data_IF_338770368208
#
_entry.id   IF_338770368208
#
_cell.length_a   1.000
_cell.length_b   1.000
_cell.length_c   1.000
_cell.angle_alpha   90.00
_cell.angle_beta   90.00
_cell.angle_gamma   90.00
#
_symmetry.space_group_name_H-M   'P 1'
#
loop_
_entity.id
_entity.type
_entity.pdbx_description
1 polymer ?
#
# COMPACT_ATOMS: atom_id res chain seq x y z
N UNK A 1 -20.47 -4.38 -0.40
CA UNK A 1 -20.31 -4.12 1.06
C UNK A 1 -21.27 -3.49 1.99
N UNK A 2 -21.14 -3.03 3.07
CA UNK A 2 -21.89 -2.43 4.05
C UNK A 2 -22.65 -1.12 3.67
N UNK A 3 -23.93 -0.87 2.72
CA UNK A 3 -24.34 0.40 2.11
C UNK A 3 -25.57 1.23 3.03
N UNK A 4 -25.89 0.54 4.40
CA UNK A 4 -26.55 1.26 5.29
C UNK A 4 -25.87 1.60 5.96
N UNK A 5 -26.18 2.93 6.64
CA UNK A 5 -25.60 3.35 8.08
C UNK A 5 -25.90 4.79 8.50
N UNK A 6 -25.77 5.61 9.56
CA UNK A 6 -25.91 7.13 9.33
C UNK A 6 -25.13 7.96 9.34
N UNK A 7 -23.90 7.35 9.34
CA UNK A 7 -22.69 8.18 9.32
C UNK A 7 -21.98 8.47 7.80
N UNK A 8 -21.18 9.19 7.41
CA UNK A 8 -20.75 9.36 5.97
C UNK A 8 -19.97 8.06 5.57
N UNK A 9 -20.10 7.73 4.25
CA UNK A 9 -19.63 6.62 3.63
C UNK A 9 -17.88 6.57 3.82
N UNK A 10 -17.27 5.67 4.07
CA UNK A 10 -15.87 5.35 3.88
C UNK A 10 -15.66 4.73 2.74
N UNK A 11 -15.10 5.22 1.53
CA UNK A 11 -14.38 4.86 -0.04
C UNK A 11 -13.15 4.26 0.13
N UNK A 12 -13.23 3.05 0.49
CA UNK A 12 -12.41 2.32 0.31
C UNK A 12 -11.62 1.55 -1.46
N UNK A 13 -10.26 1.96 -1.43
CA UNK A 13 -9.96 1.78 -2.64
C UNK A 13 -8.94 0.42 -2.53
N UNK A 14 -9.54 -0.66 -3.59
CA UNK A 14 -9.27 -1.96 -3.42
C UNK A 14 -8.21 -2.07 -4.79
N UNK A 15 -6.66 -2.70 -4.31
CA UNK A 15 -5.87 -2.88 -5.41
C UNK A 15 -6.08 -4.39 -6.12
N UNK A 16 -6.49 -5.14 -4.97
CA UNK A 16 -6.49 -6.58 -5.51
C UNK A 16 -8.19 -7.43 -4.94
N UNK A 17 -7.77 -8.42 -5.29
CA UNK A 17 -9.06 -8.98 -5.37
C UNK A 17 -8.88 -9.82 -3.82
N UNK A 18 -8.02 -10.31 -3.09
CA UNK A 18 -7.99 -10.95 -1.88
C UNK A 18 -8.10 -9.67 -1.11
N UNK A 19 -8.05 -8.47 -1.02
CA UNK A 19 -8.40 -7.63 0.10
C UNK A 19 -10.17 -7.35 0.18
N UNK A 20 -11.05 -7.94 -0.60
CA UNK A 20 -12.44 -8.52 -0.35
C UNK A 20 -12.50 -8.99 0.85
N UNK A 21 -12.01 -9.84 1.47
CA UNK A 21 -12.35 -10.67 2.81
C UNK A 21 -11.70 -9.84 3.98
N UNK A 22 -10.40 -9.04 4.15
CA UNK A 22 -9.76 -7.96 4.74
C UNK A 22 -10.57 -6.90 5.32
N UNK A 23 -11.49 -6.32 3.74
CA UNK A 23 -12.10 -5.02 3.97
C UNK A 23 -13.84 -5.62 4.71
N UNK A 24 -14.29 -6.61 4.35
CA UNK A 24 -15.07 -7.05 4.86
C UNK A 24 -15.14 -7.20 6.87
N UNK A 25 -13.80 -8.07 7.34
CA UNK A 25 -13.55 -8.07 8.56
C UNK A 25 -13.24 -6.67 9.27
N UNK A 26 -12.41 -5.64 8.59
CA UNK A 26 -12.65 -4.13 9.16
C UNK A 26 -14.05 -3.72 8.92
N UNK A 27 -14.99 -4.09 7.91
CA UNK A 27 -16.39 -3.34 8.12
C UNK A 27 -16.71 -3.67 9.47
N UNK A 28 -16.94 -5.11 9.94
CA UNK A 28 -17.67 -5.81 10.97
C UNK A 28 -17.20 -5.25 12.38
N UNK A 29 -16.29 -4.88 12.58
CA UNK A 29 -15.50 -3.89 13.25
C UNK A 29 -15.52 -2.76 13.55
N UNK A 30 -16.19 -2.21 12.24
CA UNK A 30 -16.28 -0.62 12.39
C UNK A 30 -17.75 -0.54 12.43
N UNK A 31 -18.54 -1.52 12.72
CA UNK A 31 -20.03 -1.67 13.30
C UNK A 31 -20.94 -1.28 12.15
N UNK A 32 -22.20 -1.57 12.38
CA UNK A 32 -23.16 -1.37 11.39
C UNK A 32 -23.80 0.11 10.89
N UNK A 33 -23.08 1.16 11.74
CA UNK A 33 -23.13 2.91 11.34
C UNK A 33 -22.03 3.22 10.75
N UNK A 34 -21.18 2.48 10.36
CA UNK A 34 -20.76 2.87 9.08
C UNK A 34 -20.73 1.97 7.82
N UNK A 35 -20.88 3.00 6.55
CA UNK A 35 -21.11 3.03 5.18
C UNK A 35 -19.91 2.39 4.63
N UNK A 36 -19.76 1.78 4.14
CA UNK A 36 -18.40 1.20 3.55
C UNK A 36 -18.48 0.76 2.00
N UNK A 37 -18.02 1.96 0.92
CA UNK A 37 -17.86 1.61 -0.32
C UNK A 37 -16.17 0.85 -0.84
N UNK A 38 -16.28 0.04 -1.34
CA UNK A 38 -15.20 -1.01 -1.82
C UNK A 38 -14.87 -0.30 -3.53
N UNK A 39 -13.95 0.22 -3.62
CA UNK A 39 -14.03 0.51 -4.76
C UNK A 39 -12.43 -0.39 -5.97
N UNK A 40 -13.24 -1.17 -6.26
CA UNK A 40 -12.93 -2.56 -6.69
C UNK A 40 -11.48 -2.08 -8.29
N UNK A 41 -10.51 -2.97 -8.07
CA UNK A 41 -9.76 -2.67 -9.23
C UNK A 41 -10.41 -2.88 -10.50
N UNK A 42 -9.43 -2.77 -11.61
CA UNK A 42 -10.28 -2.85 -12.84
C UNK A 42 -10.04 -4.31 -13.52
N UNK A 43 -10.93 -5.08 -14.15
CA UNK A 43 -11.20 -6.20 -14.02
C UNK A 43 -10.39 -6.58 -15.50
N UNK A 44 -9.25 -7.18 -15.99
CA UNK A 44 -8.44 -7.46 -17.14
C UNK A 44 -7.59 -8.49 -16.90
N UNK A 45 -7.32 -8.99 -17.71
CA UNK A 45 -6.62 -10.32 -18.15
C UNK A 45 -4.26 -9.99 -19.32
N UNK A 46 -4.98 -8.90 -19.65
CA UNK A 46 -3.85 -8.20 -20.76
C UNK A 46 -2.68 -7.32 -19.83
N UNK A 47 -1.57 -7.16 -19.60
CA UNK A 47 -1.28 -5.69 -19.74
C UNK A 47 -1.62 -4.68 -19.75
N UNK A 48 -2.27 -4.12 -20.93
CA UNK A 48 -2.96 -2.86 -21.56
C UNK A 48 -4.65 -2.54 -20.72
N UNK A 49 -4.78 -4.10 -20.27
CA UNK A 49 -5.88 -3.66 -19.96
C UNK A 49 -6.39 -3.02 -18.12
N UNK A 50 -5.25 -2.51 -17.73
CA UNK A 50 -4.26 -1.94 -16.24
C UNK A 50 -4.05 -0.18 -16.51
N UNK A 51 -4.37 0.84 -15.39
CA UNK A 51 -3.69 1.66 -15.91
C UNK A 51 -2.23 1.53 -15.24
N UNK A 52 -1.50 2.43 -16.07
CA UNK A 52 -0.13 2.56 -16.26
C UNK A 52 0.41 3.28 -15.26
N UNK A 53 -0.28 4.41 -14.28
CA UNK A 53 0.61 4.72 -13.44
C UNK A 53 -0.23 5.26 -12.59
N UNK A 54 -0.45 5.54 -10.90
CA UNK A 54 -0.76 5.70 -9.60
C UNK A 54 -1.76 6.79 -10.08
N UNK A 55 -1.82 7.75 -10.99
CA UNK A 55 -2.58 8.94 -11.76
C UNK A 55 -3.94 8.43 -11.87
N UNK A 56 -3.35 7.50 -13.32
CA UNK A 56 -4.62 6.64 -14.16
C UNK A 56 -5.39 5.69 -13.29
N UNK A 57 -4.71 5.26 -12.05
CA UNK A 57 -5.64 4.15 -11.00
C UNK A 57 -6.13 4.97 -10.74
N UNK A 58 -5.95 6.46 -10.05
CA UNK A 58 -6.98 7.47 -9.67
C UNK A 58 -7.83 7.80 -10.07
N UNK A 59 -7.70 8.19 -11.36
CA UNK A 59 -8.81 8.20 -12.46
C UNK A 59 -9.75 7.41 -12.35
N UNK A 60 -9.63 6.17 -12.67
CA UNK A 60 -10.35 5.15 -12.02
C UNK A 60 -11.11 5.06 -10.91
N UNK A 61 -10.47 5.29 -10.27
CA UNK A 61 -11.27 4.96 -8.70
C UNK A 61 -11.98 5.98 -8.87
N UNK A 62 -11.73 7.60 -8.74
CA UNK A 62 -12.21 8.37 -8.91
C UNK A 62 -14.06 8.68 -9.58
N UNK A 63 -13.48 7.86 -11.16
CA UNK A 63 -15.31 7.72 -11.79
C UNK A 63 -15.55 7.05 -10.83
N UNK A 64 -15.59 5.31 -10.20
CA UNK A 64 -16.25 4.87 -9.92
C UNK A 64 -16.78 5.65 -8.17
N UNK A 65 -15.94 6.24 -7.53
CA UNK A 65 -16.50 6.84 -6.28
C UNK A 65 -17.58 7.98 -6.66
N UNK A 66 -17.20 8.42 -7.64
CA UNK A 66 -18.65 9.59 -7.86
C UNK A 66 -19.46 9.32 -8.44
N UNK A 67 -19.99 7.80 -9.37
CA UNK A 67 -21.00 6.96 -9.62
C UNK A 67 -21.70 6.62 -8.43
N UNK A 68 -21.34 6.53 -7.00
CA UNK A 68 -21.98 6.55 -6.02
C UNK A 68 -22.80 7.82 -5.90
N UNK A 69 -24.00 8.00 -4.97
CA UNK A 69 -24.70 9.42 -5.06
C UNK A 69 -24.53 10.13 -3.27
N UNK A 70 -23.30 10.76 -3.67
CA UNK A 70 -22.92 11.08 -2.22
C UNK A 70 -22.57 12.49 -2.32
N UNK A 71 -23.06 13.52 -1.78
CA UNK A 71 -22.18 15.34 -1.86
C UNK A 71 -21.40 15.93 -0.73
N UNK A 72 -20.69 14.79 -0.08
CA UNK A 72 -19.80 15.22 0.71
C UNK A 72 -20.13 15.09 2.06
N UNK A 73 -19.00 15.30 3.65
CA UNK A 73 -17.76 15.74 3.20
C UNK A 73 -17.45 14.34 2.58
N UNK A 74 -15.77 13.82 2.29
CA UNK A 74 -15.68 12.43 1.25
C UNK A 74 -14.52 12.06 2.84
N UNK A 75 -14.82 10.18 3.03
CA UNK A 75 -13.93 9.99 3.75
C UNK A 75 -13.06 8.81 2.78
N UNK A 76 -12.25 9.02 2.50
CA UNK A 76 -11.18 8.12 1.44
C UNK A 76 -10.24 7.42 2.10
N UNK A 77 -9.95 5.94 1.71
CA UNK A 77 -8.90 5.18 2.19
C UNK A 77 -8.59 4.35 1.48
N UNK A 78 -7.27 3.63 1.86
CA UNK A 78 -6.66 2.36 0.95
C UNK A 78 -5.50 1.95 1.59
N UNK A 79 -5.12 0.97 1.82
CA UNK A 79 -4.06 -0.47 1.80
C UNK A 79 -3.07 0.18 1.21
N UNK A 80 -1.83 -0.29 1.84
CA UNK A 80 -0.81 -0.15 0.74
C UNK A 80 -0.42 0.92 -0.73
N UNK A 81 -0.57 0.65 -1.76
CA UNK A 81 -0.68 1.49 -2.88
C UNK A 81 -1.84 1.65 -2.72
N UNK A 82 -3.14 1.07 -2.64
CA UNK A 82 -4.45 1.63 -2.43
C UNK A 82 -4.43 3.21 -1.30
N UNK A 83 -3.31 3.03 -0.74
CA UNK A 83 -3.48 4.41 0.28
C UNK A 83 -2.99 5.49 -0.60
N UNK A 84 -1.77 5.68 -2.05
CA UNK A 84 -1.35 6.22 -2.49
C UNK A 84 -2.60 7.01 -3.41
N UNK A 85 -3.33 5.66 -3.96
CA UNK A 85 -4.50 5.90 -4.88
C UNK A 85 -5.31 7.24 -4.02
N UNK A 86 -5.72 6.35 -2.97
CA UNK A 86 -6.76 7.51 -2.11
C UNK A 86 -6.30 8.65 -1.66
N UNK A 87 -4.87 9.06 -1.38
CA UNK A 87 -4.48 10.45 -1.66
C UNK A 87 -4.69 11.04 -3.00
N UNK A 88 -4.98 10.68 -4.13
CA UNK A 88 -4.09 11.11 -5.18
C UNK A 88 -5.95 11.24 -5.79
N UNK A 89 -6.81 10.68 -5.55
CA UNK A 89 -8.30 10.58 -5.62
C UNK A 89 -8.67 11.88 -4.37
N UNK A 90 -8.51 11.95 -3.52
CA UNK A 90 -8.63 13.03 -2.15
C UNK A 90 -8.37 14.84 -3.15
N UNK A 91 -6.76 14.50 -3.30
CA UNK A 91 -6.58 15.80 -4.51
C UNK A 91 -7.61 16.32 -5.57
N UNK A 92 -8.03 14.92 -6.07
CA UNK A 92 -8.39 15.12 -7.80
C UNK A 92 -10.15 16.21 -7.09
N UNK A 93 -10.69 15.37 -5.78
CA UNK A 93 -11.72 15.53 -5.24
C UNK A 93 -11.61 17.35 -5.32
N UNK A 94 -11.16 17.68 -4.13
CA UNK A 94 -10.66 19.04 -4.13
C UNK A 94 -10.45 19.93 -4.95
N UNK A 95 -9.74 19.21 -6.22
CA UNK A 95 -9.60 20.08 -7.54
C UNK A 95 -10.67 20.52 -8.21
N UNK A 96 -12.16 19.67 -8.08
CA UNK A 96 -13.64 19.36 -8.28
C UNK A 96 -14.46 20.41 -7.52
N UNK A 97 -13.73 21.16 -6.24
CA UNK A 97 -14.40 21.56 -5.37
C UNK A 97 -15.32 20.91 -4.25
N UNK A 98 -14.86 18.95 -4.28
CA UNK A 98 -15.48 18.73 -3.03
C UNK A 98 -15.01 18.86 -1.79
N UNK A 99 -15.34 18.63 -0.47
CA UNK A 99 -14.76 18.66 0.32
C UNK A 99 -13.76 17.18 0.58
N UNK A 100 -12.85 17.09 1.23
CA UNK A 100 -12.43 16.16 1.51
C UNK A 100 -11.95 15.99 3.22
N UNK A 101 -12.81 15.44 3.64
CA UNK A 101 -12.83 14.93 5.51
C UNK A 101 -11.25 14.53 5.72
N UNK A 102 -11.34 13.43 5.33
CA UNK A 102 -9.98 12.16 5.71
C UNK A 102 -9.89 11.94 4.63
N UNK A 103 -8.21 11.17 4.50
CA UNK A 103 -7.57 10.26 4.03
C UNK A 103 -7.30 9.45 4.72
N UNK A 104 -7.44 7.96 4.53
CA UNK A 104 -6.81 7.02 5.72
C UNK A 104 -5.89 6.18 4.59
N UNK A 105 -4.92 6.06 5.15
CA UNK A 105 -3.75 5.50 4.40
C UNK A 105 -3.45 4.33 5.73
N UNK A 106 -3.55 3.19 5.40
CA UNK A 106 -3.58 1.74 6.06
C UNK A 106 -2.44 1.49 5.59
N UNK A 107 -1.39 1.00 6.13
CA UNK A 107 0.22 1.03 6.20
C UNK A 107 0.75 0.83 5.09
N UNK A 108 0.58 2.40 4.44
CA UNK A 108 0.77 3.08 2.89
C UNK A 108 2.49 3.49 3.47
N UNK A 109 3.45 2.69 2.82
CA UNK A 109 4.57 3.55 2.65
C UNK A 109 4.91 4.28 1.31
N UNK A 110 5.98 5.17 1.12
CA UNK A 110 6.16 6.05 0.15
C UNK A 110 7.27 5.43 -0.52
N UNK A 111 7.59 4.84 -1.93
CA UNK A 111 8.27 4.11 -2.78
C UNK A 111 9.87 5.03 -2.54
N UNK A 112 10.85 4.33 -2.26
CA UNK A 112 12.18 5.20 -1.50
C UNK A 112 12.69 6.02 -3.31
N UNK A 113 12.35 7.20 -2.47
CA UNK A 113 12.83 8.19 -3.49
C UNK A 113 13.72 8.16 -3.98
N UNK A 114 14.52 7.93 -5.17
CA UNK A 114 15.91 8.31 -6.19
C UNK A 114 15.68 9.87 -5.42
N UNK A 115 17.24 10.49 -4.99
CA UNK A 115 17.48 11.88 -5.18
C UNK A 115 17.43 11.90 -6.82
N UNK A 116 16.85 13.55 -7.40
CA UNK A 116 16.65 13.57 -8.71
C UNK A 116 18.36 14.08 -8.94
N UNK A 117 19.10 12.94 -10.09
CA UNK A 117 20.65 12.57 -10.46
C UNK A 117 20.84 14.36 -10.72
N UNK A 118 21.69 15.09 -10.68
CA UNK A 118 22.42 16.14 -11.10
C UNK A 118 22.39 15.55 -12.15
N UNK A 119 21.64 16.37 -13.30
CA UNK A 119 22.36 15.87 -14.74
C UNK A 119 23.62 15.83 -14.91
N UNK A 120 23.64 14.43 -15.34
CA UNK A 120 25.47 13.73 -15.55
C UNK A 120 25.30 12.67 -15.89
N UNK A 121 24.98 12.28 -17.32
CA UNK A 121 25.38 10.99 -18.02
C UNK A 121 24.45 10.09 -17.65
N UNK A 122 22.59 9.86 -17.86
CA UNK A 122 21.65 9.05 -17.83
C UNK A 122 22.73 7.02 -18.00
N UNK A 123 22.52 6.65 -17.15
CA UNK A 123 22.48 5.45 -17.03
C UNK A 123 21.14 5.06 -17.13
N UNK A 124 20.60 4.53 -18.42
CA UNK A 124 19.37 4.13 -18.70
C UNK A 124 19.36 3.14 -18.02
N UNK A 125 20.22 2.24 -16.83
CA UNK A 125 20.84 0.91 -17.08
C UNK A 125 19.90 0.16 -16.44
N UNK A 126 19.54 0.74 -14.78
CA UNK A 126 18.89 0.59 -13.76
C UNK A 126 18.02 -0.13 -13.20
N UNK A 127 16.63 0.71 -13.93
CA UNK A 127 15.75 0.42 -14.43
C UNK A 127 15.08 -0.38 -14.98
N UNK A 128 16.21 -0.65 -15.97
CA UNK A 128 15.81 -1.88 -17.16
C UNK A 128 16.37 -2.82 -16.73
N UNK A 129 17.29 -2.87 -15.73
CA UNK A 129 17.94 -4.11 -15.56
C UNK A 129 17.62 -4.42 -14.42
N UNK A 130 16.18 -3.76 -13.68
CA UNK A 130 15.57 -4.52 -12.60
C UNK A 130 14.28 -5.06 -13.21
N UNK A 131 13.60 -4.44 -14.08
CA UNK A 131 12.63 -5.04 -15.11
C UNK A 131 12.95 -6.09 -15.70
N UNK A 132 14.34 -5.91 -16.90
CA UNK A 132 14.58 -7.16 -17.20
C UNK A 132 14.47 -8.58 -16.23
N UNK A 133 15.50 -8.14 -14.54
CA UNK A 133 15.02 -9.60 -13.98
C UNK A 133 14.33 -9.76 -13.40
N UNK A 134 13.28 -9.21 -13.10
CA UNK A 134 11.81 -9.56 -12.61
C UNK A 134 10.98 -10.86 -14.04
N UNK A 135 11.24 -10.19 -15.20
CA UNK A 135 11.16 -10.77 -16.25
C UNK A 135 11.61 -12.38 -16.40
N UNK A 136 12.51 -12.04 -16.70
CA UNK A 136 13.54 -13.47 -16.03
C UNK A 136 13.63 -14.44 -15.25
N UNK A 137 13.06 -13.79 -13.70
CA UNK A 137 12.15 -14.46 -12.87
C UNK A 137 11.19 -14.94 -13.71
N UNK A 138 10.35 -14.24 -13.58
CA UNK A 138 8.58 -14.90 -14.20
C UNK A 138 8.42 -15.56 -15.42
N UNK A 139 9.66 -15.35 -16.57
CA UNK A 139 9.79 -16.50 -17.35
C UNK A 139 10.06 -18.05 -17.21
N UNK A 140 10.55 -18.23 -15.32
CA UNK A 140 11.06 -19.36 -14.77
C UNK A 140 9.78 -20.28 -14.92
N UNK A 141 9.54 -21.21 -15.51
CA UNK A 141 8.06 -22.09 -15.20
C UNK A 141 8.11 -23.54 -14.21
N UNK A 142 9.55 -23.48 -13.25
CA UNK A 142 9.75 -24.24 -12.61
C UNK A 142 10.02 -23.59 -11.14
N UNK A 143 9.37 -24.30 -10.08
CA UNK A 143 9.81 -23.97 -8.54
C UNK A 143 11.13 -24.51 -8.53
N UNK A 144 11.93 -24.85 -8.79
CA UNK A 144 13.36 -25.48 -9.00
C UNK A 144 14.62 -24.42 -9.96
N UNK A 145 14.26 -24.15 -10.72
CA UNK A 145 14.62 -22.64 -11.28
C UNK A 145 14.40 -21.55 -10.73
N UNK A 146 13.52 -21.24 -10.20
CA UNK A 146 13.03 -19.98 -9.45
C UNK A 146 13.98 -20.11 -8.35
N UNK A 147 13.82 -21.03 -7.36
CA UNK A 147 15.13 -20.98 -6.18
C UNK A 147 16.25 -21.34 -6.80
N UNK A 148 16.84 -21.50 -7.55
CA UNK A 148 17.88 -21.65 -8.37
C UNK A 148 18.54 -20.05 -8.53
N UNK A 149 17.52 -19.01 -9.40
CA UNK A 149 17.97 -18.11 -9.92
C UNK A 149 18.04 -16.81 -9.06
N UNK A 150 17.13 -17.77 -7.82
CA UNK A 150 17.20 -16.22 -6.61
C UNK A 150 18.63 -16.78 -5.82
N UNK A 151 18.62 -17.84 -5.22
CA UNK A 151 20.08 -18.26 -4.69
C UNK A 151 21.38 -17.96 -5.02
N UNK A 152 21.21 -18.09 -6.32
CA UNK A 152 22.72 -17.70 -7.44
C UNK A 152 22.80 -16.13 -7.17
N UNK A 153 21.56 -15.53 -7.06
CA UNK A 153 21.48 -13.48 -6.80
C UNK A 153 22.23 -13.45 -5.47
N UNK A 154 21.03 -14.17 -4.44
CA UNK A 154 21.08 -13.49 -3.18
C UNK A 154 23.06 -14.25 -2.73
N UNK A 155 23.88 -15.14 -3.23
CA UNK A 155 25.30 -15.77 -3.88
C UNK A 155 26.15 -14.50 -3.74
N UNK A 156 25.61 -13.97 -5.10
CA UNK A 156 26.33 -12.97 -6.26
C UNK A 156 26.29 -11.41 -5.14
N UNK A 157 25.29 -11.54 -4.52
CA UNK A 157 24.99 -10.07 -3.35
C UNK A 157 25.95 -10.31 -1.96
N UNK A 158 26.12 -11.80 -1.34
CA UNK A 158 26.71 -11.67 -0.33
C UNK A 158 28.29 -11.89 -0.91
N UNK A 159 28.62 -12.33 -2.39
CA UNK A 159 29.72 -11.86 -2.33
C UNK A 159 30.22 -10.70 -2.71
N UNK A 160 29.79 -9.66 -3.40
CA UNK A 160 29.76 -8.44 -3.37
C UNK A 160 29.84 -7.75 -1.95
N UNK A 161 29.33 -8.07 -0.57
CA UNK A 161 29.34 -7.20 0.48
C UNK A 161 30.42 -8.02 1.09
N UNK A 162 31.02 -9.49 0.89
CA UNK A 162 31.79 -9.80 1.58
C UNK A 162 33.45 -9.20 1.07
N UNK A 163 33.30 -9.18 -0.16
CA UNK A 163 34.27 -8.28 -0.91
C UNK A 163 34.37 -6.69 -0.51
N UNK A 164 33.73 -6.19 -0.21
CA UNK A 164 33.79 -4.91 0.09
C UNK A 164 33.77 -5.02 1.94
N UNK A 165 33.21 -5.83 3.02
CA UNK A 165 34.04 -6.61 3.76
C UNK A 165 35.41 -6.51 3.56
N UNK A 166 35.60 -7.56 3.08
CA UNK A 166 37.12 -7.78 2.94
C UNK A 166 38.10 -6.16 2.44
N UNK A 167 37.84 -5.62 1.68
CA UNK A 167 38.46 -4.49 1.43
C UNK A 167 38.11 -3.39 2.94
N UNK A 168 37.51 -3.69 3.90
CA UNK A 168 37.30 -2.55 4.51
C UNK A 168 37.74 -3.45 6.27
N UNK A 169 38.12 -4.25 6.01
CA UNK A 169 39.06 -5.02 7.13
C UNK A 169 40.25 -5.74 7.08
N UNK A 170 41.37 -4.69 7.91
CA UNK A 170 42.87 -5.48 7.32
C UNK A 170 42.47 -7.08 7.81
N UNK A 171 43.73 -7.55 7.66
CA UNK A 171 44.14 -8.89 7.79
C UNK A 171 44.00 -9.22 9.62
N UNK A 172 42.80 -10.00 9.98
CA UNK A 172 42.98 -10.62 11.29
C UNK A 172 42.03 -12.02 11.51
N UNK A 173 43.16 -12.69 11.67
CA UNK A 173 42.69 -13.77 13.20
C UNK A 173 42.13 -14.53 13.48
N UNK A 174 42.07 -15.98 13.98
CA UNK A 174 41.01 -16.95 13.43
C UNK A 174 39.87 -17.17 13.88
N UNK A 175 38.80 -18.32 13.08
CA UNK A 175 37.72 -18.88 13.26
C UNK A 175 37.24 -19.95 14.61
N UNK A 176 36.39 -19.35 15.04
CA UNK A 176 35.52 -20.38 15.97
C UNK A 176 34.54 -21.28 15.19
N UNK A 177 34.04 -22.31 15.86
CA UNK A 177 33.00 -23.21 14.53
C UNK A 177 31.82 -22.82 15.75
N UNK A 178 30.56 -22.55 15.53
CA UNK A 178 29.35 -22.48 15.75
C UNK A 178 28.64 -24.02 14.92
N UNK A 179 28.37 -25.23 16.21
CA UNK A 179 27.42 -25.98 15.47
C UNK A 179 25.74 -25.90 15.50
N UNK A 180 25.36 -25.69 14.79
CA UNK A 180 23.95 -25.67 14.69
C UNK A 180 23.12 -26.59 15.57
N UNK A 181 21.80 -26.18 16.24
CA UNK A 181 21.48 -27.05 17.11
C UNK A 181 20.19 -26.81 15.90
N UNK A 182 19.70 -28.44 16.09
CA UNK A 182 18.44 -28.81 15.22
C UNK A 182 17.03 -29.06 16.22
N UNK A 183 15.98 -27.86 15.99
CA UNK A 183 15.02 -28.08 16.13
C UNK A 183 13.50 -29.28 15.65
N UNK A 184 12.90 -29.94 16.69
CA UNK A 184 11.78 -30.73 15.72
C UNK A 184 10.76 -30.28 15.29
N UNK A 185 9.76 -30.59 14.49
CA UNK A 185 8.75 -30.28 13.84
C UNK A 185 7.72 -29.87 14.63
N UNK A 186 7.09 -29.00 14.21
CA UNK A 186 5.35 -29.00 14.50
C UNK A 186 4.19 -28.87 12.99
N UNK A 187 3.96 -30.07 12.61
CA UNK A 187 2.76 -29.88 11.19
C UNK A 187 2.25 -29.25 11.55
N UNK A 188 1.93 -28.59 10.39
CA UNK A 188 0.80 -27.18 10.17
C UNK A 188 -0.51 -28.03 9.89
N UNK A 189 -1.06 -27.28 10.57
CA UNK A 189 -2.99 -27.24 10.91
C UNK A 189 -3.25 -26.53 9.63
N UNK A 190 -4.07 -26.67 8.52
CA UNK A 190 -4.40 -25.91 7.21
C UNK A 190 -4.68 -24.36 7.89
N UNK A 191 -4.44 -23.55 7.35
CA UNK A 191 -4.28 -22.29 7.10
C UNK A 191 -4.11 -21.94 5.69
N UNK A 192 -4.96 -21.36 5.05
CA UNK A 192 -4.76 -20.91 3.50
C UNK A 192 -3.81 -19.93 3.38
N UNK A 193 -2.44 -19.79 4.32
CA UNK A 193 -1.51 -18.20 4.17
C UNK A 193 -1.20 -18.73 2.48
N UNK A 194 -1.28 -17.58 1.83
CA UNK A 194 -1.03 -17.16 0.52
C UNK A 194 0.31 -16.85 0.96
N UNK A 195 1.21 -17.19 0.92
CA UNK A 195 2.74 -16.41 0.79
C UNK A 195 3.19 -16.56 -0.46
N UNK A 196 3.54 -15.68 -0.51
CA UNK A 196 4.05 -14.50 -2.20
C UNK A 196 5.19 -15.12 -2.65
N UNK A 197 5.73 -16.17 -2.44
CA UNK A 197 6.66 -16.90 -2.48
C UNK A 197 6.64 -18.25 -3.28
N UNK A 198 6.49 -18.01 -4.89
CA UNK A 198 6.05 -19.55 -5.59
C UNK A 198 4.97 -19.09 -6.38
N UNK A 199 4.46 -18.15 -6.52
CA UNK A 199 2.73 -18.21 -7.18
C UNK A 199 3.73 -16.61 -8.62
N UNK A 200 3.34 -17.60 -9.69
CA UNK A 200 3.04 -15.99 -11.02
C UNK A 200 2.24 -15.01 -10.61
N UNK A 201 3.59 -13.72 -10.34
CA UNK A 201 2.45 -12.50 -10.40
C UNK A 201 0.91 -12.29 -11.11
N UNK A 202 0.02 -11.93 -10.76
CA UNK A 202 -0.95 -11.67 -11.62
C UNK A 202 -0.33 -10.34 -12.86
N UNK A 203 -1.04 -10.24 -13.95
CA UNK A 203 -0.76 -8.96 -14.83
C UNK A 203 -1.41 -7.36 -13.93
N UNK A 204 -2.40 -8.08 -13.15
CA UNK A 204 -3.10 -6.58 -12.18
C UNK A 204 -1.82 -6.55 -11.09
N UNK A 205 -1.04 -7.35 -10.56
CA UNK A 205 0.29 -7.30 -9.35
C UNK A 205 1.03 -6.99 -9.55
N UNK A 206 1.63 -6.93 -11.30
CA UNK A 206 2.61 -6.79 -12.17
C UNK A 206 2.46 -4.95 -12.09
N UNK A 207 1.16 -4.67 -12.43
CA UNK A 207 0.22 -3.31 -13.56
C UNK A 207 0.76 -2.24 -11.67
N UNK A 208 0.38 -2.79 -10.74
CA UNK A 208 0.73 -2.46 -9.32
C UNK A 208 2.04 -2.09 -8.59
N UNK A 209 2.35 -2.95 -9.13
CA UNK A 209 3.73 -2.71 -8.47
C UNK A 209 4.72 -2.15 -9.67
N UNK A 210 4.50 -1.74 -10.86
CA UNK A 210 5.16 -0.77 -11.48
C UNK A 210 4.83 0.67 -11.25
N UNK A 211 3.16 0.89 -11.17
CA UNK A 211 2.67 2.51 -10.63
C UNK A 211 3.46 2.32 -9.59
N UNK A 212 3.12 1.84 -8.77
CA UNK A 212 3.58 2.10 -7.00
C UNK A 212 5.09 1.95 -6.84
N UNK A 213 6.11 1.81 -8.17
CA UNK A 213 7.57 1.96 -8.06
C UNK A 213 8.03 3.06 -8.98
N UNK A 214 6.99 3.64 -9.51
CA UNK A 214 7.01 4.56 -10.74
C UNK A 214 6.78 6.19 -9.46
N UNK A 215 5.42 5.68 -8.91
CA UNK A 215 4.92 7.14 -8.50
C UNK A 215 5.63 8.30 -7.91
N UNK A 216 5.56 9.40 -7.60
CA UNK A 216 6.13 10.61 -6.82
C UNK A 216 4.96 11.28 -6.89
N UNK A 217 5.34 11.75 -5.75
CA UNK A 217 4.13 12.36 -4.71
C UNK A 217 4.41 13.81 -4.83
N UNK A 218 2.84 14.99 -5.42
CA UNK A 218 3.02 16.02 -5.21
C UNK A 218 2.45 16.81 -3.83
N UNK A 219 2.66 17.73 -3.38
CA UNK A 219 2.83 18.29 -1.78
C UNK A 219 0.95 17.77 -1.57
N UNK A 220 0.52 17.53 -0.59
CA UNK A 220 -1.01 17.81 0.03
C UNK A 220 -0.83 18.23 0.92
N UNK A 221 -1.98 19.11 0.91
CA UNK A 221 -2.74 19.77 2.30
C UNK A 221 -3.81 18.69 3.04
N UNK A 222 -4.11 17.78 2.75
CA UNK A 222 -5.52 16.67 2.96
C UNK A 222 -5.05 16.31 4.41
N UNK A 223 -6.21 16.31 5.06
CA UNK A 223 -5.86 16.04 6.28
C UNK A 223 -6.25 14.33 6.14
N UNK A 224 -5.04 13.76 6.86
CA UNK A 224 -4.16 12.70 6.31
C UNK A 224 -4.05 11.60 7.74
N UNK A 225 -4.81 10.54 7.73
CA UNK A 225 -4.19 9.32 9.23
C UNK A 225 -3.85 8.17 8.62
N UNK A 226 -2.28 7.98 8.81
CA UNK A 226 -1.45 7.01 8.85
C UNK A 226 -1.50 5.71 9.77
N UNK A 227 -2.40 5.31 9.76
CA UNK A 227 -1.84 3.58 10.14
C UNK A 227 -0.89 2.72 10.09
N UNK A 228 0.12 2.37 10.74
CA UNK A 228 1.31 2.03 10.44
C UNK A 228 1.51 0.28 11.03
N UNK A 229 2.15 -0.48 10.36
CA UNK A 229 2.93 -1.04 11.37
C UNK A 229 4.39 -1.12 11.73
N UNK A 230 4.65 -1.66 12.86
CA UNK A 230 6.20 -1.74 13.26
C UNK A 230 6.79 -2.17 12.19
N UNK A 231 6.60 -3.13 11.44
CA UNK A 231 7.52 -3.65 10.51
C UNK A 231 7.75 -2.24 9.57
N UNK A 232 6.63 -1.96 8.88
CA UNK A 232 6.60 -0.70 7.72
C UNK A 232 7.18 0.82 8.25
N UNK A 233 7.41 0.66 9.18
CA UNK A 233 7.62 1.72 10.24
C UNK A 233 9.46 1.44 10.07
N UNK A 234 9.72 0.27 10.54
CA UNK A 234 11.55 -0.14 10.48
C UNK A 234 11.95 -0.09 9.26
N UNK A 235 11.31 -0.31 8.24
CA UNK A 235 11.89 -0.72 6.58
C UNK A 235 11.63 0.84 6.12
N UNK A 236 11.02 2.36 6.25
CA UNK A 236 10.96 2.90 6.41
C UNK A 236 11.86 3.78 6.99
N UNK A 237 12.59 3.84 8.04
CA UNK A 237 13.56 4.27 9.27
C UNK A 237 12.45 5.67 9.58
N UNK A 238 11.32 5.50 9.48
CA UNK A 238 10.41 6.95 10.09
C UNK A 238 9.28 6.65 10.30
N UNK A 239 8.57 7.33 11.30
CA UNK A 239 6.72 6.99 11.61
C UNK A 239 6.03 7.81 10.22
N UNK A 240 6.31 8.41 9.47
CA UNK A 240 5.61 8.54 8.35
C UNK A 240 5.20 8.15 7.81
N UNK A 241 6.38 7.01 7.40
CA UNK A 241 6.57 6.22 5.91
C UNK A 241 7.08 6.76 4.86
N UNK A 242 7.76 7.89 5.16
CA UNK A 242 8.31 8.63 4.17
C UNK A 242 7.28 9.44 3.40
N UNK A 243 5.95 9.54 3.87
CA UNK A 243 5.09 10.90 3.59
C UNK A 243 5.47 12.26 4.24
N UNK A 244 6.20 12.20 5.76
CA UNK A 244 6.32 13.85 6.01
C UNK A 244 7.00 14.80 5.25
N UNK A 245 7.94 14.86 4.31
CA UNK A 245 8.13 15.66 3.15
C UNK A 245 7.00 16.16 2.46
N UNK A 246 5.97 15.49 2.30
CA UNK A 246 4.81 15.57 1.34
C UNK A 246 3.26 15.82 1.63
N UNK A 247 3.67 15.95 2.79
CA UNK A 247 1.91 15.78 3.66
C UNK A 247 2.26 17.26 4.71
N UNK A 248 1.55 18.26 4.05
CA UNK A 248 1.75 19.58 4.70
C UNK A 248 0.26 20.24 5.08
N UNK A 249 -0.65 19.24 4.92
CA UNK A 249 -1.89 19.01 6.21
C UNK A 249 -1.82 18.25 7.69
N UNK A 250 -3.20 18.14 8.63
CA UNK A 250 -3.18 17.48 9.66
C UNK A 250 -2.68 16.22 9.45
N UNK A 251 -1.28 15.90 9.62
CA UNK A 251 -1.04 13.94 9.92
C UNK A 251 -1.04 13.53 11.12
N UNK A 252 -1.99 12.92 11.09
CA UNK A 252 -2.19 11.52 12.38
C UNK A 252 -1.37 10.53 12.35
N UNK A 253 -0.71 10.17 12.86
CA UNK A 253 0.16 8.98 12.62
C UNK A 253 -0.20 8.18 13.94
N UNK A 254 -0.20 6.73 13.66
CA UNK A 254 -0.55 5.60 14.64
C UNK A 254 0.04 4.06 14.54
N UNK A 255 0.46 3.91 15.29
CA UNK A 255 1.26 2.36 15.18
C UNK A 255 0.06 1.50 15.14
N UNK A 256 -0.57 0.29 14.68
CA UNK A 256 -1.43 -0.99 14.73
C UNK A 256 -0.57 -2.17 14.75
N UNK A 257 -1.07 -2.78 15.58
CA UNK A 257 -0.64 -4.40 15.51
C UNK A 257 -0.27 -5.14 14.19
N UNK A 258 0.39 -6.12 14.50
CA UNK A 258 0.66 -7.35 13.17
C UNK A 258 1.50 -6.23 12.30
N UNK A 259 1.73 -7.43 11.21
CA UNK A 259 2.44 -6.78 9.90
C UNK A 259 2.00 -6.08 9.03
N UNK A 260 2.52 -6.09 7.19
CA UNK A 260 1.90 -5.18 6.82
C UNK A 260 0.44 -6.16 5.69
N UNK A 261 0.78 -7.31 5.88
CA UNK A 261 0.01 -8.80 5.79
C UNK A 261 -1.26 -9.27 6.46
N UNK A 262 -0.82 -9.02 7.54
CA UNK A 262 -1.71 -9.50 9.17
C UNK A 262 -2.77 -8.50 9.72
N UNK A 263 -2.60 -6.96 9.54
CA UNK A 263 -3.13 -6.24 10.40
C UNK A 263 -4.52 -6.17 9.99
N UNK A 264 -5.05 -6.83 9.29
CA UNK A 264 -6.44 -6.91 8.84
C UNK A 264 -7.31 -8.56 9.43
N UNK A 265 -6.34 -9.20 10.36
CA UNK A 265 -6.47 -10.63 10.78
C UNK A 265 -7.24 -10.30 12.37
N UNK A 266 -7.94 -11.27 12.41
CA UNK A 266 -7.72 -11.03 13.96
C UNK A 266 -6.38 -11.43 15.37
N UNK A 267 -6.27 -11.00 16.12
CA UNK A 267 -7.06 -9.80 17.10
C UNK A 267 -6.47 -8.52 16.66
N UNK A 268 -5.51 -8.14 15.74
CA UNK A 268 -5.17 -7.25 15.09
C UNK A 268 -6.08 -5.98 14.74
N UNK A 269 -7.05 -6.59 14.01
CA UNK A 269 -8.09 -6.15 13.22
C UNK A 269 -9.05 -5.25 14.00
N UNK A 270 -9.18 -5.53 15.67
CA UNK A 270 -9.82 -4.49 15.97
C UNK A 270 -9.09 -3.33 16.79
N UNK A 271 -7.95 -3.21 16.90
CA UNK A 271 -6.93 -2.04 17.06
C UNK A 271 -6.86 -1.23 15.86
N UNK A 272 -6.89 -1.46 14.70
CA UNK A 272 -6.93 -0.60 13.77
C UNK A 272 -8.63 -0.62 13.22
N UNK A 273 -9.43 -1.17 13.54
CA UNK A 273 -10.81 -0.81 13.33
C UNK A 273 -11.33 0.71 14.53
N UNK A 274 -10.74 0.25 15.53
CA UNK A 274 -10.80 1.42 16.61
C UNK A 274 -9.73 2.96 16.04
N UNK A 275 -8.93 2.56 15.64
CA UNK A 275 -8.47 4.25 15.70
C UNK A 275 -8.86 4.29 13.79
N UNK A 276 -9.38 3.76 13.15
CA UNK A 276 -10.04 4.29 12.19
C UNK A 276 -10.94 4.40 12.79
N UNK A 277 -12.27 4.24 13.15
CA UNK A 277 -13.46 4.32 13.65
C UNK A 277 -13.20 6.00 14.09
N UNK A 278 -12.23 6.51 15.59
CA UNK A 278 -11.89 7.16 15.98
C UNK A 278 -11.56 8.41 15.48
N UNK A 279 -10.49 8.34 14.51
CA UNK A 279 -10.77 9.40 13.36
C UNK A 279 -11.89 9.45 12.29
N UNK A 280 -12.26 8.43 11.77
CA UNK A 280 -13.56 8.95 11.05
C UNK A 280 -14.91 9.81 11.68
N UNK A 281 -14.88 9.69 12.86
CA UNK A 281 -15.90 10.43 13.90
C UNK A 281 -15.32 11.75 14.12
N UNK A 282 -13.93 12.06 14.62
CA UNK A 282 -13.51 13.35 14.10
C UNK A 282 -13.44 14.27 13.05
N UNK A 283 -13.42 13.46 11.67
CA UNK A 283 -13.51 14.11 10.53
C UNK A 283 -15.13 14.41 10.44
N UNK A 284 -15.92 13.35 10.74
CA UNK A 284 -17.11 14.06 10.67
C UNK A 284 -17.81 15.00 10.98
N UNK A 285 -17.07 14.89 12.31
CA UNK A 285 -17.58 16.14 13.29
C UNK A 285 -17.18 17.52 12.97
N UNK A 286 -16.26 17.90 12.59
CA UNK A 286 -15.19 19.23 11.77
C UNK A 286 -16.15 19.29 10.43
N UNK A 287 -16.06 18.41 9.46
CA UNK A 287 -17.02 18.75 8.19
C UNK A 287 -18.86 19.51 8.66
N UNK A 288 -18.54 20.87 7.94
CA UNK A 288 -19.55 21.65 7.80
C UNK A 288 -20.56 20.50 7.18
N UNK A 289 -22.02 20.50 7.61
CA UNK A 289 -23.03 19.80 6.95
C UNK A 289 -23.02 21.00 5.48
N UNK A 290 -23.53 20.42 4.52
CA UNK A 290 -23.38 21.11 3.23
C UNK A 290 -24.75 22.32 3.55
N UNK A 291 -24.34 23.37 2.98
CA UNK A 291 -25.22 24.63 2.74
C UNK A 291 -26.32 24.27 1.80
N UNK A 292 -27.78 24.58 2.43
CA UNK A 292 -28.83 24.03 1.71
C UNK A 292 -28.71 24.74 0.17
N UNK A 293 -27.95 25.99 -0.12
CA UNK A 293 -28.11 26.60 -1.08
C UNK A 293 -27.16 25.24 -2.81
N UNK A 294 -26.63 24.83 -2.48
CA UNK A 294 -26.12 23.74 -3.49
C UNK A 294 -26.85 22.53 -4.01
N UNK A 295 -28.00 23.08 -3.47
CA UNK A 295 -29.09 21.66 -3.85
C UNK A 295 -30.19 21.90 -5.73
N UNK A 296 -29.42 23.18 -6.24
CA UNK A 296 -29.95 23.37 -7.36
C UNK A 296 -29.21 23.18 -8.52
N UNK A 297 -28.52 22.04 -8.98
CA UNK A 297 -28.25 21.29 -10.02
C UNK A 297 -29.68 20.45 -10.60
N UNK A 298 -30.32 21.27 -11.20
CA UNK A 298 -30.93 20.64 -12.43
C UNK A 298 -30.59 20.32 -13.74
N UNK A 299 -30.73 19.45 -14.39
CA UNK A 299 -30.41 18.76 -15.54
C UNK A 299 -29.33 19.62 -16.38
#
# INVERSE_FOLDING_TARGET
MQRSGSRPPLFLIRTWQGEVASQRTLARHLGPGQPIYSLAPPRGEKPGDFPVDAHAWAELALSRLLAVPHSGPYLVGGWSFGGVIALEVGERLVRKGFEVALVAMLDTRLPKQRPPRRRGREKRGALHKSVKTLDRFLELDTRRERLAFVRQRAARRAEKLASRWRRLRGPSAPESEVVPIATPGVAPADATHVTMTGRRMSQLQRAIWVAYLKYRPGGSALPVLQLRTAQSEAAAADATLGWGPWLHGDLESALVPGEHMTMFEEPHVGVLAGRLAAALARASARSRPPSRERANWTL
#
